data_IF_959412144306
#
_entry.id   IF_959412144306
#
_cell.length_a   1.000
_cell.length_b   1.000
_cell.length_c   1.000
_cell.angle_alpha   90.00
_cell.angle_beta   90.00
_cell.angle_gamma   90.00
#
_symmetry.space_group_name_H-M   'P 1'
#
loop_
_entity.id
_entity.type
_entity.pdbx_description
1 polymer ?
#
# COMPACT_ATOMS: atom_id res chain seq x y z
N UNK A 1 3.13 -23.48 6.18
CA UNK A 1 3.84 -21.80 5.33
C UNK A 1 2.67 -21.52 4.34
N UNK A 2 1.87 -21.43 4.11
CA UNK A 2 0.81 -21.28 2.99
C UNK A 2 -0.51 -20.53 3.51
N UNK A 3 -0.82 -20.92 4.29
CA UNK A 3 -1.82 -20.39 5.49
C UNK A 3 -1.99 -18.96 6.34
N UNK A 4 -0.48 -18.57 5.63
CA UNK A 4 -0.36 -16.83 6.33
C UNK A 4 -0.69 -15.94 5.71
N UNK A 5 -1.02 -16.37 4.36
CA UNK A 5 -0.96 -15.19 3.54
C UNK A 5 -2.36 -14.28 3.80
N UNK A 6 -2.41 -13.88 4.56
CA UNK A 6 -3.87 -13.02 4.46
C UNK A 6 -3.66 -12.19 3.25
N UNK A 7 -4.47 -12.36 2.10
CA UNK A 7 -5.05 -11.55 0.62
C UNK A 7 -5.51 -10.07 1.25
N UNK A 8 -4.54 -9.08 1.66
CA UNK A 8 -4.70 -7.59 1.28
C UNK A 8 -5.43 -7.49 3.25
N UNK A 9 -4.27 -6.47 4.25
CA UNK A 9 -4.50 -6.02 5.69
C UNK A 9 -5.68 -5.39 5.65
N UNK A 10 -6.71 -6.15 5.08
CA UNK A 10 -8.14 -4.98 5.15
C UNK A 10 -8.77 -5.04 6.41
N UNK A 11 -8.88 -4.48 7.42
CA UNK A 11 -9.94 -4.10 8.67
C UNK A 11 -10.93 -4.08 8.76
N UNK A 12 -12.15 -5.56 8.87
CA UNK A 12 -13.33 -4.86 8.22
C UNK A 12 -14.41 -4.24 9.68
N UNK A 13 -14.09 -2.87 9.76
CA UNK A 13 -14.44 -1.98 10.78
C UNK A 13 -15.79 -0.86 9.96
N UNK A 14 -16.38 -0.85 10.85
CA UNK A 14 -17.60 0.28 9.85
C UNK A 14 -17.49 1.94 10.98
N UNK A 15 -16.34 2.24 9.83
CA UNK A 15 -16.05 3.49 9.96
C UNK A 15 -16.65 4.79 8.94
N UNK A 16 -16.34 6.30 9.12
CA UNK A 16 -16.41 7.04 8.36
C UNK A 16 -15.40 6.52 6.94
N UNK A 17 -14.15 6.89 7.42
CA UNK A 17 -12.78 6.16 6.73
C UNK A 17 -13.29 5.46 5.56
N UNK A 18 -13.86 4.10 5.94
CA UNK A 18 -14.37 2.68 5.57
C UNK A 18 -15.47 3.20 4.31
N UNK A 19 -16.05 4.21 4.92
CA UNK A 19 -17.23 4.85 3.56
C UNK A 19 -17.36 5.33 2.59
N UNK A 20 -16.01 6.14 2.63
CA UNK A 20 -15.35 7.12 1.65
C UNK A 20 -15.02 6.25 0.36
N UNK A 21 -15.07 6.85 -0.64
CA UNK A 21 -15.07 6.62 -1.99
C UNK A 21 -13.58 6.84 -1.88
N UNK A 22 -13.02 5.22 -2.55
CA UNK A 22 -11.88 5.21 -3.14
C UNK A 22 -10.98 5.96 -3.33
N UNK A 23 -11.71 6.80 -4.82
CA UNK A 23 -10.57 7.79 -5.16
C UNK A 23 -10.16 8.82 -4.24
N UNK A 24 -11.70 9.15 -2.89
CA UNK A 24 -10.94 10.22 -2.49
C UNK A 24 -9.39 9.69 -1.25
N UNK A 25 -9.54 8.26 -1.05
CA UNK A 25 -8.43 7.88 -0.04
C UNK A 25 -7.21 7.44 -0.94
N UNK A 26 -7.14 7.29 -1.82
CA UNK A 26 -6.11 7.29 -2.97
C UNK A 26 -5.13 8.58 -3.37
N UNK A 27 -6.46 9.76 -3.58
CA UNK A 27 -5.42 11.33 -3.58
C UNK A 27 -5.53 12.06 -2.46
N UNK A 28 -6.02 11.51 -1.23
CA UNK A 28 -6.00 11.76 0.02
C UNK A 28 -4.55 11.25 0.66
N UNK A 29 -4.40 10.15 0.28
CA UNK A 29 -2.87 9.46 0.82
C UNK A 29 -1.83 9.48 -0.31
N UNK A 30 -1.96 9.76 -1.48
CA UNK A 30 -0.71 10.30 -2.20
C UNK A 30 -0.83 11.87 -1.60
N UNK A 31 -1.56 12.67 -1.74
CA UNK A 31 -1.37 13.99 -1.37
C UNK A 31 -0.99 14.14 0.21
N UNK A 32 -1.46 13.43 1.21
CA UNK A 32 -0.51 13.50 2.37
C UNK A 32 1.07 12.77 2.23
N UNK A 33 1.51 12.02 1.22
CA UNK A 33 2.77 10.99 1.14
C UNK A 33 3.87 12.18 0.40
N UNK A 34 3.34 13.24 -0.32
CA UNK A 34 3.75 14.00 -0.98
C UNK A 34 4.27 15.05 0.11
N UNK A 35 3.27 15.38 0.59
CA UNK A 35 3.02 16.83 1.54
C UNK A 35 4.49 16.47 2.99
N UNK A 36 4.85 15.46 3.03
CA UNK A 36 5.76 14.94 3.48
C UNK A 36 7.15 15.35 3.66
N UNK A 37 7.34 15.01 2.25
CA UNK A 37 8.55 15.76 1.53
C UNK A 37 8.73 16.40 1.22
N UNK A 38 7.53 18.12 2.04
CA UNK A 38 7.77 19.69 1.46
C UNK A 38 7.79 20.38 2.74
N UNK A 39 8.46 19.30 3.54
CA UNK A 39 8.28 19.79 5.07
C UNK A 39 9.90 20.08 5.39
N UNK A 40 9.95 21.16 5.80
CA UNK A 40 11.76 21.65 6.42
C UNK A 40 11.31 21.97 7.74
N UNK A 41 10.32 22.55 8.39
CA UNK A 41 10.19 23.13 9.59
C UNK A 41 9.51 22.15 10.54
N UNK A 42 9.68 21.99 11.91
CA UNK A 42 8.76 21.29 12.86
C UNK A 42 7.38 21.53 12.50
N UNK A 43 7.11 22.86 12.77
CA UNK A 43 5.75 22.92 12.25
C UNK A 43 4.60 22.79 11.33
N UNK A 44 5.21 22.02 10.08
CA UNK A 44 4.84 21.19 9.37
C UNK A 44 4.31 19.46 9.74
N UNK A 45 5.31 19.25 10.19
CA UNK A 45 4.79 18.11 10.78
C UNK A 45 4.22 18.07 12.18
N UNK A 46 3.97 19.12 12.84
CA UNK A 46 2.82 18.98 13.67
C UNK A 46 1.31 19.45 13.09
N UNK A 47 1.33 19.99 12.22
CA UNK A 47 -0.10 19.84 11.16
C UNK A 47 -0.06 18.50 10.63
N UNK A 48 0.55 18.04 10.35
CA UNK A 48 0.84 16.21 9.86
C UNK A 48 0.26 15.51 10.96
N UNK A 49 0.95 15.31 11.87
CA UNK A 49 0.79 14.75 12.89
C UNK A 49 -0.95 15.04 13.63
N UNK A 50 -1.37 16.22 13.62
CA UNK A 50 -3.01 16.44 14.14
C UNK A 50 -3.80 15.94 13.03
N UNK A 51 -3.42 15.92 11.73
CA UNK A 51 -4.31 15.75 10.58
C UNK A 51 -4.25 13.72 10.79
N UNK A 52 -2.68 13.11 11.19
CA UNK A 52 -2.95 11.84 10.55
C UNK A 52 -3.45 11.06 12.05
N UNK A 53 -3.02 12.03 13.24
CA UNK A 53 -4.31 11.43 14.50
C UNK A 53 -5.42 11.22 14.21
N UNK A 54 -6.14 12.54 14.08
CA UNK A 54 -7.57 12.61 13.29
C UNK A 54 -8.13 11.81 12.30
N UNK A 55 -7.72 11.34 11.39
CA UNK A 55 -7.70 9.82 10.16
C UNK A 55 -7.77 8.67 11.36
N UNK A 56 -6.51 8.23 12.33
CA UNK A 56 -6.39 7.47 13.02
C UNK A 56 -7.98 7.02 13.82
N UNK A 57 -8.18 8.29 14.53
CA UNK A 57 -9.51 8.42 15.33
C UNK A 57 -10.73 7.66 14.68
N UNK A 58 -10.85 8.57 13.57
CA UNK A 58 -11.96 8.66 12.56
C UNK A 58 -11.81 7.02 11.83
N UNK A 59 -10.59 5.84 11.81
CA UNK A 59 -10.96 5.25 11.08
C UNK A 59 -11.37 3.73 11.74
N UNK A 60 -11.26 4.00 13.15
CA UNK A 60 -11.72 2.98 14.46
C UNK A 60 -10.72 1.62 14.30
N UNK A 61 -10.03 1.74 13.37
CA UNK A 61 -8.68 0.73 12.89
C UNK A 61 -7.60 0.64 14.46
N UNK A 62 -7.51 -0.69 15.09
CA UNK A 62 -6.87 -0.37 16.24
C UNK A 62 -5.44 -0.29 16.26
N UNK A 63 -4.19 0.65 16.76
CA UNK A 63 -3.06 1.37 16.48
C UNK A 63 -2.11 0.35 16.63
N UNK A 64 -2.40 -1.25 17.29
CA UNK A 64 -1.35 -1.85 17.29
C UNK A 64 -1.33 -2.59 15.46
N UNK A 65 -2.48 -2.42 14.77
CA UNK A 65 -2.36 -3.30 13.56
C UNK A 65 -1.61 -2.32 12.75
N UNK A 66 -1.88 -0.71 12.78
CA UNK A 66 -0.89 -0.14 12.19
C UNK A 66 0.55 0.18 12.11
N UNK A 67 1.11 -0.21 14.06
CA UNK A 67 2.74 -0.46 14.31
C UNK A 67 3.11 -2.07 13.52
N UNK A 68 2.27 -2.81 13.25
CA UNK A 68 3.00 -4.06 13.12
C UNK A 68 3.57 -3.78 11.45
N UNK A 69 3.06 -2.71 11.19
CA UNK A 69 3.76 -2.14 9.68
C UNK A 69 5.17 -1.73 9.46
N UNK A 70 5.12 -0.95 11.34
CA UNK A 70 6.95 -0.45 11.46
C UNK A 70 7.57 -1.25 11.82
N UNK A 71 7.04 -2.46 12.93
CA UNK A 71 8.09 -3.33 13.49
C UNK A 71 8.63 -4.13 12.52
N UNK A 72 8.38 -4.53 10.90
CA UNK A 72 9.30 -5.03 9.85
C UNK A 72 10.06 -4.34 9.54
N UNK A 73 9.82 -2.87 9.34
CA UNK A 73 10.94 -1.84 9.41
C UNK A 73 11.98 -1.03 10.03
N UNK A 74 11.43 -1.61 11.25
CA UNK A 74 12.45 -0.59 12.51
C UNK A 74 13.28 -1.23 12.57
N UNK A 75 14.32 -1.98 11.97
CA UNK A 75 15.88 -1.89 11.71
C UNK A 75 16.24 -1.17 11.25
N UNK A 76 15.69 -0.69 9.52
CA UNK A 76 15.84 0.22 8.51
C UNK A 76 15.68 1.42 8.78
N UNK A 77 14.70 1.59 10.06
CA UNK A 77 14.66 3.27 10.97
C UNK A 77 15.87 3.22 11.59
N UNK A 78 16.16 2.57 12.53
CA UNK A 78 17.13 2.58 13.39
C UNK A 78 18.41 3.09 12.76
N UNK A 79 18.61 2.06 12.02
CA UNK A 79 19.93 2.53 10.76
C UNK A 79 19.97 3.79 10.17
N UNK A 80 18.96 4.20 9.57
CA UNK A 80 18.85 5.17 8.67
C UNK A 80 18.82 6.42 10.11
N UNK A 81 18.09 6.29 11.17
CA UNK A 81 18.22 7.43 12.26
C UNK A 81 19.99 7.44 12.25
N UNK A 82 20.57 6.37 12.68
CA UNK A 82 22.07 6.61 13.21
C UNK A 82 23.02 7.15 11.99
N UNK A 83 22.51 6.75 10.51
CA UNK A 83 23.40 7.44 9.75
C UNK A 83 23.51 8.90 9.63
N UNK A 84 22.30 9.21 9.59
CA UNK A 84 21.88 10.96 9.59
C UNK A 84 22.39 11.36 10.96
N UNK A 85 22.44 10.58 11.98
CA UNK A 85 23.22 11.10 13.16
C UNK A 85 24.89 11.47 13.55
N UNK A 86 25.64 10.64 12.70
CA UNK A 86 26.94 10.58 12.47
C UNK A 86 27.29 11.06 11.39
N UNK A 87 26.51 11.08 10.35
CA UNK A 87 26.94 11.60 9.16
C UNK A 87 26.98 12.78 8.53
N UNK A 88 25.70 13.84 9.55
CA UNK A 88 25.45 14.85 9.32
C UNK A 88 26.51 16.03 9.38
N UNK A 89 27.20 16.85 8.66
CA UNK A 89 27.80 17.90 9.15
C UNK A 89 27.09 19.28 9.62
N UNK A 90 27.61 19.82 10.43
CA UNK A 90 27.14 20.34 11.81
C UNK A 90 27.75 21.51 12.73
N UNK A 91 26.86 21.83 13.55
CA UNK A 91 28.08 22.36 15.16
C UNK A 91 28.03 20.93 15.71
N UNK A 92 28.77 20.93 16.34
CA UNK A 92 29.31 19.63 17.36
C UNK A 92 29.18 20.03 18.82
N UNK A 93 28.09 19.20 19.49
CA UNK A 93 27.17 19.33 20.38
C UNK A 93 28.35 18.00 21.24
N UNK A 94 28.55 17.33 20.63
CA UNK A 94 29.43 16.22 21.72
C UNK A 94 30.36 15.66 20.66
N UNK A 95 31.46 15.06 20.86
CA UNK A 95 32.49 14.63 20.02
C UNK A 95 32.91 13.22 20.85
N UNK A 96 33.35 12.32 20.55
CA UNK A 96 33.21 11.23 21.20
C UNK A 96 34.55 10.63 20.00
N UNK A 97 35.60 10.51 20.71
CA UNK A 97 36.77 10.16 19.66
C UNK A 97 36.30 10.19 17.66
N UNK A 98 35.87 9.21 17.00
CA UNK A 98 35.43 9.52 15.75
C UNK A 98 34.34 9.69 15.11
N UNK A 99 33.42 9.75 16.23
CA UNK A 99 32.04 10.10 16.23
C UNK A 99 31.77 11.47 16.94
N UNK A 100 31.27 12.34 15.36
CA UNK A 100 30.90 13.64 15.79
C UNK A 100 29.27 13.88 16.08
N UNK A 101 28.89 14.16 17.16
CA UNK A 101 27.02 14.43 17.09
C UNK A 101 26.90 15.84 17.09
N UNK A 102 26.45 16.18 15.96
CA UNK A 102 26.05 17.81 15.69
C UNK A 102 24.82 18.29 15.88
N UNK A 103 24.32 19.21 15.19
CA UNK A 103 22.53 19.50 16.49
C UNK A 103 21.85 19.38 14.97
N UNK A 104 22.29 20.10 13.71
CA UNK A 104 21.76 19.27 12.72
C UNK A 104 21.48 18.00 11.93
N UNK A 105 22.60 17.37 12.33
CA UNK A 105 22.71 15.77 12.65
C UNK A 105 21.33 15.09 13.47
N UNK A 106 20.76 15.85 14.51
CA UNK A 106 19.98 14.86 15.27
C UNK A 106 18.17 15.79 14.56
N UNK A 107 18.05 17.35 14.36
CA UNK A 107 17.05 17.55 13.23
C UNK A 107 17.13 16.58 12.33
N UNK A 108 17.40 16.41 11.71
CA UNK A 108 17.85 15.36 10.59
C UNK A 108 17.28 14.33 10.59
N UNK A 109 18.18 13.25 11.99
CA UNK A 109 17.77 12.33 12.30
C UNK A 109 15.84 12.35 12.79
N UNK A 110 15.64 13.33 13.38
CA UNK A 110 14.11 13.47 14.02
C UNK A 110 12.99 13.81 12.94
N UNK A 111 13.54 14.26 11.75
CA UNK A 111 12.42 14.66 10.94
C UNK A 111 12.57 13.23 9.89
N UNK A 112 13.92 12.59 9.77
CA UNK A 112 14.18 11.72 9.15
C UNK A 112 12.74 10.09 9.81
N UNK A 113 13.08 10.40 11.35
CA UNK A 113 12.11 9.09 11.86
C UNK A 113 10.45 9.55 11.67
N UNK A 114 10.11 11.03 12.06
CA UNK A 114 9.26 11.35 11.76
C UNK A 114 8.15 10.75 10.47
N UNK A 115 9.11 11.71 9.35
CA UNK A 115 8.72 11.26 7.83
C UNK A 115 8.41 9.63 7.38
N UNK A 116 9.45 8.71 7.98
CA UNK A 116 9.18 7.27 7.55
C UNK A 116 8.46 6.55 8.75
N UNK A 117 8.28 7.30 9.93
CA UNK A 117 6.67 6.90 10.11
C UNK A 117 5.48 7.10 10.26
N UNK A 118 5.48 8.28 9.60
CA UNK A 118 3.95 9.05 8.97
C UNK A 118 3.71 8.20 7.75
N UNK A 119 5.05 8.12 6.53
CA UNK A 119 4.73 7.58 5.62
C UNK A 119 3.82 5.71 5.85
N UNK A 120 4.89 5.14 7.02
CA UNK A 120 4.08 3.92 7.19
C UNK A 120 2.74 4.02 7.51
N UNK A 121 2.98 4.61 8.36
CA UNK A 121 1.39 4.62 8.94
C UNK A 121 0.40 5.04 8.03
N UNK A 122 0.39 6.08 7.06
CA UNK A 122 -0.69 6.52 6.34
C UNK A 122 -0.64 5.91 5.16
N UNK A 123 0.21 5.03 4.75
CA UNK A 123 -0.06 3.85 3.81
C UNK A 123 -0.74 2.82 4.35
N UNK A 124 -0.51 2.28 5.42
CA UNK A 124 -0.91 1.62 6.05
C UNK A 124 -2.72 1.63 6.81
N UNK A 125 -2.45 2.85 6.43
CA UNK A 125 -4.35 3.55 7.11
C UNK A 125 -4.78 3.19 5.59
N UNK A 126 -4.50 3.33 4.88
CA UNK A 126 -5.43 3.21 3.29
C UNK A 126 -5.61 1.76 2.84
N UNK A 127 -4.58 0.96 3.60
CA UNK A 127 -4.51 -0.34 2.90
C UNK A 127 -5.11 -1.20 3.82
N UNK A 128 -5.75 -1.08 5.09
CA UNK A 128 -6.55 -1.31 6.08
C UNK A 128 -8.04 -0.74 6.06
N UNK A 129 -8.19 0.43 5.46
CA UNK A 129 -9.56 0.79 5.25
C UNK A 129 -9.88 0.48 3.92
N UNK A 130 -9.90 -0.13 2.92
CA UNK A 130 -9.93 -0.31 1.74
C UNK A 130 -9.41 -1.35 1.14
N UNK A 131 -10.84 -2.14 0.58
CA UNK A 131 -10.68 -3.71 -0.30
C UNK A 131 -9.38 -3.51 -1.21
N UNK A 132 -8.77 -4.29 -1.66
CA UNK A 132 -8.04 -5.11 -2.93
C UNK A 132 -8.60 -4.36 -4.18
N UNK A 133 -10.00 -5.09 -3.89
CA UNK A 133 -11.01 -4.80 -5.45
C UNK A 133 -11.66 -2.99 -5.20
N UNK A 134 -11.54 -2.84 -4.53
CA UNK A 134 -12.27 -1.09 -4.74
C UNK A 134 -11.35 -0.16 -4.60
N UNK A 135 -9.73 -0.63 -4.09
CA UNK A 135 -8.49 0.01 -5.21
C UNK A 135 -8.53 -0.12 -6.32
N UNK A 136 -8.52 -1.20 -6.72
CA UNK A 136 -8.90 -1.19 -8.48
C UNK A 136 -9.41 -0.67 -8.94
N UNK A 137 -10.79 -0.54 -8.31
CA UNK A 137 -12.02 0.63 -9.20
C UNK A 137 -11.40 1.87 -8.88
N UNK A 138 -11.19 2.00 -7.69
CA UNK A 138 -10.24 3.73 -7.82
C UNK A 138 -9.54 4.17 -8.40
N UNK A 139 -8.51 3.13 -8.42
CA UNK A 139 -7.25 3.45 -9.52
C UNK A 139 -8.11 3.50 -11.43
N UNK A 140 -8.75 2.52 -11.16
CA UNK A 140 -9.23 2.40 -13.07
C UNK A 140 -10.30 4.03 -13.03
N UNK A 141 -11.20 4.35 -11.90
CA UNK A 141 -11.24 5.57 -12.42
C UNK A 141 -10.71 7.02 -12.30
N UNK A 142 -9.41 7.03 -11.46
CA UNK A 142 -8.34 7.91 -11.16
C UNK A 142 -7.69 8.01 -12.08
N UNK A 143 -7.97 7.00 -12.63
CA UNK A 143 -6.34 6.89 -14.02
C UNK A 143 -7.22 6.81 -15.47
N UNK A 144 -8.37 7.06 -15.13
CA UNK A 144 -9.52 7.09 -16.70
C UNK A 144 -9.10 8.44 -17.37
N UNK A 145 -8.65 9.54 -16.94
CA UNK A 145 -7.96 10.97 -17.66
C UNK A 145 -6.95 10.19 -18.82
N UNK A 146 -6.11 9.35 -18.29
CA UNK A 146 -4.71 8.27 -19.05
C UNK A 146 -5.55 7.94 -20.68
N UNK A 147 -6.63 7.40 -20.66
CA UNK A 147 -6.88 6.56 -21.62
C UNK A 147 -6.97 7.64 -23.08
N UNK A 148 -6.84 8.98 -22.61
CA UNK A 148 -7.00 9.76 -23.84
C UNK A 148 -5.63 10.15 -24.35
N UNK A 149 -4.45 9.30 -23.45
CA UNK A 149 -3.57 9.05 -24.36
C UNK A 149 -3.31 7.38 -24.47
N UNK A 150 -4.05 6.74 -25.00
CA UNK A 150 -4.46 5.78 -25.62
C UNK A 150 -4.30 4.92 -24.38
N UNK A 151 -3.49 5.10 -23.17
CA UNK A 151 -3.50 3.91 -21.89
C UNK A 151 -4.70 3.16 -22.03
N UNK A 152 -4.36 1.72 -22.01
CA UNK A 152 -5.71 0.74 -22.16
C UNK A 152 -6.18 0.68 -20.53
N UNK A 153 -6.53 1.73 -19.89
CA UNK A 153 -6.76 1.62 -18.26
C UNK A 153 -8.00 0.72 -18.01
N UNK A 154 -8.69 0.36 -18.39
CA UNK A 154 -10.20 -0.24 -18.48
C UNK A 154 -9.63 -2.21 -18.49
N UNK A 155 -8.97 -2.04 -19.38
CA UNK A 155 -8.09 -3.70 -19.50
C UNK A 155 -7.19 -4.03 -18.33
N UNK A 156 -6.64 -2.46 -18.01
CA UNK A 156 -5.33 -3.05 -17.00
C UNK A 156 -6.57 -3.65 -15.88
N UNK A 157 -7.27 -2.34 -15.68
CA UNK A 157 -7.99 -2.75 -14.45
C UNK A 157 -8.73 -4.13 -14.33
N UNK A 158 -9.45 -4.52 -15.19
CA UNK A 158 -10.08 -5.77 -15.29
C UNK A 158 -8.97 -7.18 -15.07
N UNK A 159 -7.95 -6.74 -15.98
CA UNK A 159 -7.02 -8.01 -15.60
C UNK A 159 -6.03 -7.93 -13.88
N UNK A 160 -6.17 -6.94 -12.88
CA UNK A 160 -5.82 -6.53 -11.81
C UNK A 160 -7.19 -7.55 -10.92
N UNK A 161 -8.46 -6.82 -11.97
CA UNK A 161 -9.62 -7.63 -10.72
C UNK A 161 -9.68 -9.05 -11.00
N UNK A 162 -9.38 -9.84 -12.49
CA UNK A 162 -9.11 -11.17 -12.16
C UNK A 162 -8.18 -11.50 -11.59
N UNK A 163 -6.83 -10.55 -11.80
CA UNK A 163 -5.80 -11.58 -10.76
C UNK A 163 -6.05 -11.92 -9.36
N UNK A 164 -6.48 -10.49 -8.92
CA UNK A 164 -6.94 -10.66 -7.14
C UNK A 164 -7.99 -11.66 -6.99
N UNK A 165 -8.93 -11.90 -7.85
CA UNK A 165 -10.11 -12.87 -7.85
C UNK A 165 -9.52 -14.73 -8.06
N UNK A 166 -8.29 -14.72 -8.99
CA UNK A 166 -7.21 -15.76 -9.00
C UNK A 166 -6.40 -15.94 -7.75
N UNK A 167 -6.03 -14.77 -6.92
CA UNK A 167 -5.16 -15.57 -5.77
C UNK A 167 -5.51 -16.13 -4.75
N UNK A 168 -7.22 -16.36 -4.43
CA UNK A 168 -7.37 -17.48 -3.40
C UNK A 168 -7.36 -18.93 -4.14
N UNK A 169 -7.82 -18.67 -5.39
CA UNK A 169 -8.20 -20.38 -6.03
C UNK A 169 -6.67 -20.90 -6.39
N UNK A 170 -5.51 -19.87 -6.95
CA UNK A 170 -4.14 -20.64 -6.93
C UNK A 170 -3.47 -20.91 -5.72
N UNK A 171 -4.07 -20.43 -4.54
CA UNK A 171 -3.22 -20.65 -3.67
C UNK A 171 -4.03 -21.95 -2.40
N UNK A 172 -5.15 -22.26 -3.08
CA UNK A 172 -5.76 -23.50 -2.68
C UNK A 172 -5.35 -24.75 -3.93
N UNK A 173 -5.16 -24.23 -4.97
CA UNK A 173 -4.38 -25.18 -5.87
C UNK A 173 -3.35 -25.67 -5.76
N UNK A 174 -2.19 -24.65 -5.04
CA UNK A 174 -1.02 -24.78 -4.82
C UNK A 174 -0.71 -25.89 -3.51
N UNK A 175 -1.91 -25.87 -2.73
CA UNK A 175 -1.84 -26.54 -1.20
C UNK A 175 -2.25 -28.12 -2.16
N UNK A 176 -3.14 -28.02 -2.86
CA UNK A 176 -3.58 -29.41 -3.36
C UNK A 176 -2.60 -30.16 -4.15
N UNK A 177 -1.77 -29.00 -4.76
CA UNK A 177 -0.70 -29.48 -5.45
C UNK A 177 0.39 -30.52 -4.48
N UNK A 178 0.62 -29.28 -3.63
CA UNK A 178 1.59 -29.86 -3.02
C UNK A 178 1.81 -31.05 -2.10
N UNK A 179 0.45 -31.12 -1.55
CA UNK A 179 0.02 -32.12 -0.76
C UNK A 179 -0.05 -33.71 -1.57
N UNK A 180 0.11 -33.54 -2.65
CA UNK A 180 -0.16 -34.51 -3.70
C UNK A 180 1.31 -35.05 -4.02
N UNK A 181 2.45 -34.09 -4.10
CA UNK A 181 3.68 -34.08 -4.34
C UNK A 181 4.30 -34.57 -3.13
N UNK A 182 3.91 -34.11 -2.17
CA UNK A 182 4.73 -34.74 -0.74
C UNK A 182 4.15 -36.31 -0.64
N UNK A 183 2.84 -36.94 -1.22
CA UNK A 183 2.45 -37.96 -1.49
C UNK A 183 2.76 -39.05 -2.42
N UNK A 184 3.72 -37.96 -3.14
CA UNK A 184 4.99 -38.55 -4.15
C UNK A 184 6.25 -38.83 -3.70
N UNK A 185 6.32 -38.50 -2.64
CA UNK A 185 7.72 -38.34 -2.19
C UNK A 185 8.97 -36.95 -2.13
N UNK A 186 7.91 -36.55 -2.94
CA UNK A 186 8.40 -34.78 -3.22
C UNK A 186 8.18 -34.29 -1.61
N UNK A 187 10.18 -33.85 -1.67
CA UNK A 187 10.42 -32.83 -0.50
C UNK A 187 10.70 -31.58 -0.93
N UNK A 188 10.18 -30.44 0.19
CA UNK A 188 10.19 -28.93 -0.39
C UNK A 188 11.05 -28.29 0.77
N UNK A 189 10.85 -28.93 2.05
CA UNK A 189 11.85 -28.18 3.22
C UNK A 189 12.95 -28.23 3.23
N UNK A 190 13.43 -30.01 3.07
CA UNK A 190 14.93 -30.15 2.95
C UNK A 190 15.95 -30.22 2.13
N UNK A 191 17.63 -30.08 2.39
CA UNK A 191 18.28 -29.46 1.22
C UNK A 191 18.28 -28.00 1.09
N UNK A 192 19.94 -28.23 0.29
CA UNK A 192 20.37 -26.47 0.03
C UNK A 192 19.54 -25.98 -0.65
N UNK A 193 20.06 -24.55 -0.99
CA UNK A 193 18.62 -23.33 -1.71
C UNK A 193 18.43 -23.81 -3.20
N UNK A 194 19.26 -24.24 -3.59
CA UNK A 194 19.67 -24.84 -4.57
C UNK A 194 18.97 -26.36 -5.33
N UNK A 195 18.68 -26.89 -4.24
CA UNK A 195 17.89 -28.08 -4.29
C UNK A 195 16.50 -27.69 -4.08
N UNK A 196 16.17 -26.93 -2.73
CA UNK A 196 14.83 -26.38 -2.70
C UNK A 196 14.12 -25.69 -4.00
N UNK A 197 14.83 -24.74 -4.89
CA UNK A 197 14.20 -24.70 -6.08
C UNK A 197 14.12 -25.71 -6.97
N UNK A 198 14.77 -26.76 -7.12
CA UNK A 198 14.62 -27.46 -8.19
C UNK A 198 13.66 -28.41 -7.64
N UNK A 199 13.81 -29.06 -6.86
CA UNK A 199 12.15 -29.35 -5.86
C UNK A 199 11.05 -28.75 -5.59
N UNK A 200 11.27 -27.22 -5.95
CA UNK A 200 9.85 -26.78 -6.48
C UNK A 200 9.39 -26.61 -7.56
N UNK A 201 10.18 -27.16 -8.72
CA UNK A 201 9.65 -27.56 -10.09
C UNK A 201 8.53 -28.23 -10.93
N UNK A 202 7.84 -29.51 -9.78
CA UNK A 202 7.38 -30.52 -9.90
C UNK A 202 5.75 -29.48 -8.98
N UNK A 203 5.65 -28.58 -8.51
CA UNK A 203 4.66 -27.94 -8.02
C UNK A 203 4.26 -26.51 -9.16
N UNK A 204 5.25 -25.68 -9.92
CA UNK A 204 5.16 -24.86 -11.00
C UNK A 204 4.35 -25.14 -12.05
N UNK A 205 5.07 -26.75 -12.47
CA UNK A 205 4.62 -27.25 -13.43
C UNK A 205 3.17 -27.07 -13.79
N UNK A 206 2.52 -28.23 -12.93
CA UNK A 206 0.92 -28.54 -13.06
C UNK A 206 0.45 -27.15 -12.29
N UNK A 207 0.78 -26.45 -11.56
CA UNK A 207 0.61 -24.69 -11.17
C UNK A 207 0.23 -23.77 -13.06
N UNK A 208 1.32 -23.82 -13.88
CA UNK A 208 0.91 -23.32 -14.48
C UNK A 208 -0.03 -23.56 -15.56
N UNK A 209 0.07 -25.49 -15.85
CA UNK A 209 -1.06 -26.10 -16.46
C UNK A 209 -2.30 -25.67 -16.44
N UNK A 210 -2.68 -25.72 -14.94
CA UNK A 210 -3.61 -25.28 -14.38
C UNK A 210 -4.39 -23.87 -14.33
N UNK A 211 -3.34 -22.80 -14.47
CA UNK A 211 -3.49 -21.55 -14.73
C UNK A 211 -3.85 -20.91 -16.07
N UNK A 212 -3.32 -21.46 -17.13
CA UNK A 212 -3.68 -21.75 -18.74
C UNK A 212 -4.91 -21.71 -19.17
N UNK A 213 -5.16 -23.02 -18.02
CA UNK A 213 -6.27 -23.71 -18.55
C UNK A 213 -7.71 -22.62 -18.05
N UNK A 214 -7.86 -22.53 -16.69
CA UNK A 214 -8.45 -21.37 -16.35
C UNK A 214 -8.78 -20.05 -16.84
N UNK A 215 -7.44 -19.61 -17.76
CA UNK A 215 -7.55 -18.19 -18.31
C UNK A 215 -8.53 -18.60 -19.78
N UNK A 216 -7.72 -20.24 -20.39
CA UNK A 216 -8.91 -20.01 -21.70
C UNK A 216 -10.47 -20.37 -21.42
N UNK A 217 -10.91 -21.04 -20.26
CA UNK A 217 -12.17 -21.26 -19.93
C UNK A 217 -12.62 -19.73 -19.64
N UNK A 218 -12.20 -18.95 -18.54
CA UNK A 218 -12.54 -17.74 -18.61
C UNK A 218 -12.90 -16.84 -20.12
N UNK A 219 -11.98 -17.09 -21.00
CA UNK A 219 -11.79 -16.02 -22.21
C UNK A 219 -12.61 -16.77 -22.99
N UNK A 220 -13.36 -18.05 -23.16
CA UNK A 220 -14.20 -18.76 -24.00
C UNK A 220 -15.39 -18.62 -23.16
N UNK A 221 -15.49 -18.37 -21.98
CA UNK A 221 -17.23 -17.80 -21.10
C UNK A 221 -17.05 -15.92 -21.76
N UNK A 222 -16.14 -15.16 -21.80
CA UNK A 222 -16.15 -14.24 -21.55
C UNK A 222 -16.59 -13.72 -23.80
N UNK A 223 -15.70 -14.47 -24.68
CA UNK A 223 -16.53 -14.09 -25.66
C UNK A 223 -18.12 -14.91 -26.15
N UNK A 224 -18.69 -15.95 -25.41
CA UNK A 224 -19.89 -16.02 -25.29
C UNK A 224 -20.74 -15.64 -24.71
N UNK A 225 -20.15 -14.43 -23.79
CA UNK A 225 -21.12 -13.20 -23.23
C UNK A 225 -20.77 -12.25 -23.93
N UNK A 226 -20.33 -12.22 -25.16
CA UNK A 226 -20.08 -11.14 -26.75
C UNK A 226 -19.13 -9.92 -26.10
N UNK A 227 -18.09 -10.12 -24.57
CA UNK A 227 -17.54 -9.39 -24.49
C UNK A 227 -16.27 -8.16 -25.89
N UNK A 228 -16.51 -6.98 -25.78
CA UNK A 228 -15.88 -6.64 -27.20
C UNK A 228 -15.17 -5.34 -26.14
N UNK A 229 -14.43 -5.14 -25.15
CA UNK A 229 -13.63 -4.64 -24.52
C UNK A 229 -14.47 -3.58 -23.98
N UNK A 230 -13.46 -2.89 -23.37
CA UNK A 230 -14.39 -1.44 -22.50
C UNK A 230 -15.35 -0.52 -23.03
N UNK A 231 -15.36 -0.55 -24.20
CA UNK A 231 -16.00 0.83 -24.57
C UNK A 231 -17.68 0.45 -24.80
N UNK A 232 -18.48 1.25 -24.04
CA UNK A 232 -20.20 1.36 -24.04
C UNK A 232 -20.42 0.24 -22.89
N UNK A 233 -19.53 -0.04 -22.03
CA UNK A 233 -19.58 -1.40 -20.52
C UNK A 233 -20.33 -0.39 -19.49
N UNK A 234 -21.34 -0.61 -18.82
CA UNK A 234 -21.74 -0.31 -17.21
C UNK A 234 -21.18 -1.13 -16.23
N UNK A 235 -20.94 -0.75 -15.25
CA UNK A 235 -20.39 -1.79 -13.91
C UNK A 235 -21.88 -1.77 -12.91
N UNK A 236 -21.96 -2.65 -12.66
CA UNK A 236 -22.91 -3.42 -12.12
C UNK A 236 -22.90 -2.58 -10.61
N UNK A 237 -21.42 -2.47 -10.06
CA UNK A 237 -21.94 -1.67 -8.88
C UNK A 237 -20.84 -0.72 -9.22
N UNK A 238 -21.72 0.59 -9.73
CA UNK A 238 -20.49 1.89 -9.95
C UNK A 238 -20.31 2.73 -9.01
N UNK A 239 -19.09 3.41 -8.61
CA UNK A 239 -18.34 4.08 -7.89
C UNK A 239 -19.80 5.62 -8.26
N UNK A 240 -20.39 5.92 -6.88
CA UNK A 240 -21.02 7.29 -6.75
C UNK A 240 -20.21 7.56 -5.56
N UNK A 241 -20.49 9.67 -6.04
CA UNK A 241 -20.21 10.61 -5.25
C UNK A 241 -21.15 10.64 -4.13
N UNK A 242 -20.71 10.47 -3.08
CA UNK A 242 -21.52 11.13 -1.53
C UNK A 242 -21.13 12.59 -1.17
N UNK A 243 -22.21 13.14 -0.53
CA UNK A 243 -21.75 14.13 0.18
C UNK A 243 -20.70 14.22 1.74
N UNK A 244 -20.15 12.92 2.11
CA UNK A 244 -19.48 12.67 2.33
C UNK A 244 -17.44 12.33 1.85
N UNK A 245 -18.02 12.20 0.63
CA UNK A 245 -16.18 12.74 -0.56
C UNK A 245 -16.79 13.90 -0.41
N UNK A 246 -17.67 14.52 -0.79
CA UNK A 246 -16.98 16.32 -1.10
C UNK A 246 -16.46 16.59 -0.11
N UNK A 247 -16.85 16.14 1.30
CA UNK A 247 -16.16 16.65 3.01
C UNK A 247 -14.74 16.20 2.77
N UNK A 248 -14.96 15.50 2.17
CA UNK A 248 -13.26 14.30 2.18
C UNK A 248 -12.28 15.13 1.38
N UNK A 249 -12.71 15.43 0.22
CA UNK A 249 -12.34 16.75 -0.67
C UNK A 249 -11.83 18.14 0.15
N UNK A 250 -12.88 18.77 0.56
CA UNK A 250 -12.64 19.38 1.49
C UNK A 250 -11.70 19.75 2.69
N UNK A 251 -11.65 18.51 3.38
CA UNK A 251 -10.42 18.76 4.83
C UNK A 251 -9.27 18.37 3.94
N UNK A 252 -8.87 17.71 3.07
CA UNK A 252 -7.64 17.60 2.51
C UNK A 252 -7.45 18.61 1.81
N UNK A 253 -8.20 19.59 1.16
CA UNK A 253 -8.05 21.08 0.81
C UNK A 253 -7.65 21.32 2.12
N UNK A 254 -8.01 21.48 3.01
CA UNK A 254 -8.27 22.69 4.33
C UNK A 254 -6.51 22.26 4.85
N UNK A 255 -6.59 21.04 4.68
CA UNK A 255 -4.63 20.50 5.10
C UNK A 255 -4.14 20.66 4.05
N UNK A 256 -3.64 20.98 2.97
CA UNK A 256 -2.73 21.38 1.71
C UNK A 256 -2.87 23.25 2.37
N UNK A 257 -4.08 23.94 2.52
CA UNK A 257 -3.69 24.78 2.67
C UNK A 257 -3.21 25.25 4.11
N UNK A 258 -3.57 24.47 5.19
CA UNK A 258 -2.53 24.54 6.30
C UNK A 258 -0.99 24.55 6.36
N UNK A 259 -0.73 23.07 5.53
CA UNK A 259 0.68 22.33 5.13
C UNK A 259 1.73 23.96 4.60
N UNK A 260 0.68 25.00 3.86
CA UNK A 260 1.53 25.67 3.06
C UNK A 260 1.53 27.27 3.64
N UNK A 261 0.52 27.46 4.52
CA UNK A 261 0.46 28.77 5.06
C UNK A 261 0.75 28.54 6.35
N UNK A 262 0.92 27.69 6.96
CA UNK A 262 1.16 27.63 8.76
C UNK A 262 2.57 27.83 8.94
N UNK A 263 3.43 27.67 8.43
CA UNK A 263 4.93 27.39 7.81
C UNK A 263 5.51 28.55 7.35
N UNK A 264 5.06 29.44 6.73
CA UNK A 264 5.23 30.67 6.28
C UNK A 264 5.12 32.03 7.65
N UNK A 265 4.32 31.49 8.27
CA UNK A 265 3.84 32.45 9.65
C UNK A 265 4.12 32.13 10.65
N UNK A 266 5.04 30.89 11.14
CA UNK A 266 5.35 30.55 12.49
C UNK A 266 6.69 29.31 12.04
N UNK A 267 7.65 29.44 11.37
CA UNK A 267 8.71 29.15 10.84
C UNK A 267 9.98 28.75 12.35
N UNK A 268 9.08 27.44 12.84
CA UNK A 268 9.88 27.26 14.04
C UNK A 268 10.79 25.93 13.57
#
# INVERSE_FOLDING_TARGET
MLRDITLGQYYPTDSVLHRLDPRVKLLGTLVFLISLFLFQNFTGYIVATVFLVTLIVLSKVPFHFMVKGLKAIMILLLITVLINLFATPGEELASFWKFHITKEGIYSAVFMLLRLTYLIIGSSLMTLTTTPNNLTDGLEKSLMPLSKIKVPVHEIAMMMSIALSFIPILLEETDKIMKAQMARGADFESGNLFRRIKNMVPLLVPLFISAFRRANDLAMAMEARCYRGGRGRTKMKPLKYHLRDLLGYLILALYLAAVIVIPRFAPI
#
